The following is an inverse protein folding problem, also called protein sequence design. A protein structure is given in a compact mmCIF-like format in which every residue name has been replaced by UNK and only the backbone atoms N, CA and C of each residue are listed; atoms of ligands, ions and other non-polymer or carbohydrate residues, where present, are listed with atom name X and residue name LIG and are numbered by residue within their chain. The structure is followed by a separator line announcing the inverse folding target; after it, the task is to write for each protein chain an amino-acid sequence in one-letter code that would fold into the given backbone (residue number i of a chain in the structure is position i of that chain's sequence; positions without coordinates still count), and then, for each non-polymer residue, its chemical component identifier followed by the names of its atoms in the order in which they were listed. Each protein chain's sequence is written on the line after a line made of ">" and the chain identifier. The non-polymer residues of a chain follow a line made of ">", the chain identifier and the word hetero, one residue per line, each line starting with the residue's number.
data_IF_690804140719
#
_entry.id   IF_690804140719
#
_cell.length_a   1.000
_cell.length_b   1.000
_cell.length_c   1.000
_cell.angle_alpha   90.00
_cell.angle_beta   90.00
_cell.angle_gamma   90.00
#
_symmetry.space_group_name_H-M   'P 1'
#
loop_
_entity.id
_entity.type
_entity.pdbx_description
1 polymer ?
#
# COMPACT_ATOMS: atom_id res chain seq x y z
N UNK A 1 -3.26 -10.16 38.02
CA UNK A 1 -2.28 -11.12 37.37
C UNK A 1 -1.87 -10.14 35.71
N UNK A 2 -1.00 -9.52 36.43
CA UNK A 2 -0.28 -8.46 34.27
C UNK A 2 -0.09 -9.59 33.33
N UNK A 3 -1.05 -9.99 32.53
CA UNK A 3 -0.58 -10.26 31.60
C UNK A 3 0.18 -9.96 30.85
N UNK A 4 1.95 -10.09 30.43
CA UNK A 4 2.48 -9.28 29.72
C UNK A 4 2.40 -9.05 28.16
N UNK A 5 2.98 -8.26 27.43
CA UNK A 5 2.55 -8.00 26.01
C UNK A 5 2.48 -9.64 25.26
N UNK A 6 1.54 -9.84 24.50
CA UNK A 6 1.85 -10.79 23.37
C UNK A 6 3.03 -10.46 22.61
N UNK A 7 3.92 -11.40 22.63
CA UNK A 7 5.05 -11.64 21.54
C UNK A 7 4.65 -11.17 20.27
N UNK A 8 4.40 -10.29 19.76
CA UNK A 8 3.93 -10.14 18.32
C UNK A 8 5.10 -11.36 17.47
N UNK A 9 4.04 -11.73 16.40
CA UNK A 9 4.82 -12.56 15.71
C UNK A 9 5.28 -12.20 14.85
N UNK A 10 6.83 -12.54 14.53
CA UNK A 10 7.61 -11.32 13.43
C UNK A 10 7.04 -11.97 12.43
N UNK A 11 7.44 -11.07 11.26
CA UNK A 11 6.79 -10.97 9.90
C UNK A 11 8.08 -10.22 9.15
N UNK A 12 7.80 -10.92 7.80
CA UNK A 12 8.93 -10.56 7.21
C UNK A 12 8.41 -9.69 5.72
N UNK A 13 8.80 -8.49 5.93
CA UNK A 13 7.88 -7.81 4.60
C UNK A 13 8.98 -7.35 3.26
N UNK A 14 8.48 -7.89 2.47
CA UNK A 14 8.68 -7.23 0.79
C UNK A 14 8.05 -6.34 0.68
N UNK A 15 8.71 -5.05 0.47
CA UNK A 15 8.10 -4.07 0.00
C UNK A 15 9.41 -3.16 -1.57
N UNK A 16 8.34 -3.43 -2.60
CA UNK A 16 8.76 -2.84 -3.95
C UNK A 16 8.14 -1.72 -4.48
N UNK A 17 9.35 -0.84 -4.23
CA UNK A 17 8.73 0.18 -4.62
C UNK A 17 9.03 1.12 -5.63
N UNK A 18 7.83 1.66 -6.05
CA UNK A 18 7.79 2.81 -7.89
C UNK A 18 7.73 1.55 -9.11
N UNK A 19 6.82 0.92 -9.34
CA UNK A 19 6.65 -0.19 -10.39
C UNK A 19 5.85 0.89 -11.43
N UNK A 20 7.29 1.49 -12.58
CA UNK A 20 6.95 2.27 -13.65
C UNK A 20 6.49 1.13 -15.02
N UNK A 21 5.41 1.51 -15.32
CA UNK A 21 4.90 0.92 -17.15
C UNK A 21 4.74 -0.36 -17.06
N UNK A 22 5.04 -0.81 -18.33
CA UNK A 22 4.64 -2.34 -18.43
C UNK A 22 6.24 -2.74 -17.94
N UNK A 23 7.41 -2.21 -18.31
CA UNK A 23 8.72 -3.09 -18.47
C UNK A 23 8.79 -3.07 -16.31
N UNK A 24 8.62 -2.20 -15.90
CA UNK A 24 8.43 -2.53 -14.64
C UNK A 24 7.52 -3.62 -13.80
N UNK A 25 6.29 -3.63 -14.19
CA UNK A 25 5.42 -4.31 -14.42
C UNK A 25 6.08 -6.27 -14.72
N UNK A 26 6.35 -6.09 -16.22
CA UNK A 26 6.67 -7.51 -16.46
C UNK A 26 8.37 -7.97 -15.41
N UNK A 27 8.85 -6.95 -15.17
CA UNK A 27 9.85 -7.06 -13.95
C UNK A 27 9.94 -7.86 -12.64
N UNK A 28 8.28 -6.97 -12.07
CA UNK A 28 8.09 -7.54 -11.27
C UNK A 28 7.00 -8.99 -11.02
N UNK A 29 6.16 -8.82 -11.61
CA UNK A 29 5.54 -10.50 -12.11
C UNK A 29 5.96 -11.51 -12.33
N UNK A 30 7.57 -11.44 -13.13
CA UNK A 30 8.57 -12.35 -13.46
C UNK A 30 9.52 -12.66 -12.56
N UNK A 31 9.90 -12.03 -11.76
CA UNK A 31 10.66 -12.13 -10.38
C UNK A 31 10.30 -12.51 -9.31
N UNK A 32 9.08 -12.05 -8.65
CA UNK A 32 7.90 -12.03 -7.38
C UNK A 32 8.12 -13.35 -6.72
N UNK A 33 8.04 -14.78 -7.87
CA UNK A 33 7.83 -16.05 -7.52
C UNK A 33 9.39 -16.24 -6.91
N UNK A 34 10.38 -15.94 -7.73
CA UNK A 34 12.03 -15.90 -7.06
C UNK A 34 12.10 -15.52 -5.66
N UNK A 35 11.64 -14.16 -5.63
CA UNK A 35 11.51 -13.43 -4.57
C UNK A 35 10.84 -14.12 -3.31
N UNK A 36 9.85 -14.22 -3.43
CA UNK A 36 9.25 -15.46 -2.46
C UNK A 36 9.77 -16.37 -2.05
N UNK A 37 10.21 -17.18 -3.22
CA UNK A 37 11.02 -18.66 -2.73
C UNK A 37 12.72 -18.03 -1.59
N UNK A 38 13.12 -17.13 -2.27
CA UNK A 38 14.53 -16.75 -1.64
C UNK A 38 14.12 -15.84 -0.44
N UNK A 39 13.35 -15.10 -0.05
CA UNK A 39 13.06 -14.41 1.04
C UNK A 39 12.13 -14.79 2.13
N UNK A 40 10.89 -15.85 1.57
CA UNK A 40 9.91 -16.24 1.86
C UNK A 40 9.14 -15.25 2.89
N UNK A 41 8.61 -14.25 2.41
CA UNK A 41 8.09 -13.23 3.11
C UNK A 41 6.50 -13.97 3.22
N UNK A 42 6.30 -13.25 4.90
CA UNK A 42 5.04 -12.84 5.14
C UNK A 42 4.32 -11.92 4.26
N UNK A 43 4.62 -10.90 4.15
CA UNK A 43 3.57 -10.52 3.32
C UNK A 43 4.55 -9.00 2.11
N UNK A 44 3.96 -9.34 1.21
CA UNK A 44 4.43 -8.72 -0.31
C UNK A 44 3.46 -7.35 -0.45
N UNK A 45 4.22 -6.13 -0.47
CA UNK A 45 3.81 -4.95 -0.63
C UNK A 45 4.05 -3.96 -1.83
N UNK A 46 3.58 -3.28 -2.71
CA UNK A 46 3.90 -3.05 -4.24
C UNK A 46 3.74 -1.10 -4.18
N UNK A 47 4.25 -0.55 -4.31
CA UNK A 47 3.80 0.79 -4.81
C UNK A 47 3.67 0.70 -6.32
N UNK A 48 1.99 0.52 -7.10
CA UNK A 48 2.03 0.51 -8.10
C UNK A 48 1.24 1.99 -8.76
N UNK A 49 1.69 3.29 -8.00
CA UNK A 49 1.10 4.32 -8.92
C UNK A 49 1.27 4.78 -10.12
N UNK A 50 2.33 4.40 -10.45
CA UNK A 50 3.24 4.34 -12.17
C UNK A 50 3.09 3.13 -12.80
N UNK A 51 2.45 2.34 -12.55
CA UNK A 51 2.00 1.04 -13.50
C UNK A 51 1.27 1.16 -14.53
N UNK A 52 0.42 1.75 -14.80
CA UNK A 52 0.15 2.43 -16.20
C UNK A 52 0.57 3.02 -17.04
N UNK A 53 1.31 2.76 -18.07
CA UNK A 53 2.24 3.69 -18.75
C UNK A 53 3.37 5.03 -18.10
N UNK A 54 3.04 4.94 -16.46
CA UNK A 54 4.19 5.47 -15.89
C UNK A 54 2.99 6.59 -15.24
N UNK A 55 1.82 6.11 -15.81
CA UNK A 55 1.16 7.21 -14.76
C UNK A 55 0.09 6.94 -14.29
N UNK A 56 -0.29 6.21 -12.96
CA UNK A 56 -1.57 5.74 -11.98
C UNK A 56 -1.45 4.01 -12.49
N UNK A 57 -2.58 3.96 -12.27
CA UNK A 57 -3.34 2.23 -12.21
C UNK A 57 -4.70 1.93 -12.71
N UNK A 58 -4.71 0.77 -13.70
CA UNK A 58 -6.28 0.52 -14.07
C UNK A 58 -6.21 -0.79 -12.99
N UNK A 59 -8.19 -0.83 -12.97
CA UNK A 59 -8.24 -1.67 -12.57
C UNK A 59 -7.52 -3.37 -12.60
N UNK A 60 -7.82 -3.53 -14.12
CA UNK A 60 -6.94 -4.76 -14.82
C UNK A 60 -5.21 -4.90 -14.49
N UNK A 61 -4.66 -3.82 -14.03
CA UNK A 61 -3.44 -3.94 -13.40
C UNK A 61 -3.30 -4.38 -12.29
N UNK A 62 -3.90 -3.80 -11.55
CA UNK A 62 -4.80 -3.52 -9.69
C UNK A 62 -4.47 -5.44 -10.01
N UNK A 63 -5.11 -5.80 -10.40
CA UNK A 63 -6.09 -6.87 -10.67
C UNK A 63 -4.83 -7.78 -10.82
N UNK A 64 -4.20 -7.68 -11.56
CA UNK A 64 -2.89 -8.66 -12.22
C UNK A 64 -1.83 -8.87 -11.08
N UNK A 65 -1.69 -7.74 -10.85
CA UNK A 65 -0.42 -7.98 -9.40
C UNK A 65 -0.94 -8.32 -8.51
N UNK A 66 -2.11 -8.23 -7.86
CA UNK A 66 -3.21 -8.81 -6.74
C UNK A 66 -3.18 -10.47 -7.20
N UNK A 67 -3.53 -10.86 -8.25
CA UNK A 67 -3.50 -12.01 -8.49
C UNK A 67 -2.07 -13.08 -8.88
N UNK A 68 -0.78 -12.29 -8.82
CA UNK A 68 0.29 -12.89 -8.55
C UNK A 68 0.82 -12.89 -7.01
N UNK A 69 0.26 -12.79 -6.79
CA UNK A 69 0.24 -12.59 -4.59
C UNK A 69 0.57 -11.56 -3.86
N UNK A 70 0.80 -10.13 -5.10
CA UNK A 70 0.76 -8.88 -4.11
C UNK A 70 -0.46 -8.90 -2.91
N UNK A 71 0.13 -8.81 -1.83
CA UNK A 71 -0.73 -8.64 -0.43
C UNK A 71 -1.57 -7.27 -0.48
N UNK A 72 -1.00 -6.34 -0.54
CA UNK A 72 -1.51 -4.74 -0.99
C UNK A 72 -0.50 -4.39 -1.84
N UNK A 73 -1.35 -2.87 -2.41
CA UNK A 73 -1.00 -1.83 -3.71
C UNK A 73 -0.95 -0.44 -2.61
N UNK A 74 0.05 -0.19 -2.54
CA UNK A 74 0.17 1.47 -2.52
C UNK A 74 0.52 2.49 -3.66
N UNK A 75 -0.26 3.79 -3.26
CA UNK A 75 -0.43 4.69 -4.48
C UNK A 75 0.46 5.70 -3.94
N UNK A 76 0.06 6.85 -5.13
CA UNK A 76 0.45 8.42 -4.78
C UNK A 76 0.24 9.30 -5.39
N UNK A 77 1.18 10.48 -5.99
CA UNK A 77 -0.05 11.52 -6.41
C UNK A 77 -0.91 11.09 -8.05
N UNK A 78 -0.27 10.21 -8.52
CA UNK A 78 -1.49 9.40 -9.79
C UNK A 78 -1.90 9.06 -9.28
N UNK A 79 -2.60 8.77 -8.08
CA UNK A 79 -4.08 7.46 -8.16
C UNK A 79 -4.96 7.94 -8.61
N UNK A 80 -5.34 8.76 -9.09
CA UNK A 80 -6.50 9.57 -9.65
C UNK A 80 -6.27 9.87 -11.64
N UNK A 81 -5.35 9.16 -12.00
CA UNK A 81 -4.98 9.75 -13.38
C UNK A 81 -5.74 8.88 -14.24
N UNK A 82 -6.41 7.60 -13.79
CA UNK A 82 -7.73 7.06 -14.46
C UNK A 82 -8.71 7.28 -14.23
N UNK A 83 -9.74 7.40 -14.65
CA UNK A 83 -11.30 7.64 -14.49
C UNK A 83 -11.73 6.07 -13.89
N UNK A 84 -11.12 5.33 -14.47
CA UNK A 84 -11.72 4.06 -14.05
C UNK A 84 -10.90 3.12 -12.58
N UNK A 85 -10.57 3.81 -11.87
CA UNK A 85 -9.78 3.39 -10.99
C UNK A 85 -10.98 3.86 -10.11
N UNK A 86 -11.68 4.17 -10.03
CA UNK A 86 -12.19 5.37 -9.03
C UNK A 86 -13.76 4.60 -8.08
N UNK A 87 -13.86 3.73 -8.75
CA UNK A 87 -15.27 2.80 -8.62
C UNK A 87 -14.88 1.79 -7.57
N UNK A 88 -13.54 1.08 -8.12
CA UNK A 88 -11.96 0.24 -8.25
C UNK A 88 -12.01 0.45 -6.65
N UNK A 89 -11.70 1.21 -6.51
CA UNK A 89 -10.79 1.94 -5.02
C UNK A 89 -11.91 1.98 -4.02
N UNK A 90 -13.00 2.25 -4.07
CA UNK A 90 -14.15 2.14 -3.12
C UNK A 90 -14.42 0.59 -2.96
N UNK A 91 -14.05 -0.18 -3.65
CA UNK A 91 -14.66 -1.83 -3.96
C UNK A 91 -13.57 -3.23 -3.26
N UNK A 92 -12.46 -3.09 -4.02
CA UNK A 92 -10.70 -3.79 -4.00
C UNK A 92 -10.19 -3.17 -2.25
N UNK A 93 -10.33 -3.72 -1.38
CA UNK A 93 -9.35 -3.66 0.29
C UNK A 93 -8.35 -3.15 0.03
N UNK A 94 -7.69 -4.06 -0.70
CA UNK A 94 -6.34 -3.99 -0.88
C UNK A 94 -5.60 -3.03 -1.66
N UNK A 95 -6.13 -2.15 -1.92
CA UNK A 95 -5.19 -0.92 -3.01
C UNK A 95 -5.57 0.38 -1.96
N UNK A 96 -4.36 0.70 -1.64
CA UNK A 96 -4.35 2.03 -0.96
C UNK A 96 -4.09 3.46 -1.26
N UNK A 97 -4.81 4.62 -1.39
CA UNK A 97 -4.35 5.81 -1.84
C UNK A 97 -3.99 6.78 -0.89
N UNK A 98 -2.84 7.79 -0.88
CA UNK A 98 -2.51 9.14 0.17
C UNK A 98 -3.27 9.18 0.95
N UNK A 99 -3.45 8.81 2.42
CA UNK A 99 -4.34 8.60 3.53
C UNK A 99 -4.51 10.59 3.53
N UNK A 100 -3.85 11.32 3.79
CA UNK A 100 -4.07 12.89 3.56
C UNK A 100 -4.42 13.32 2.74
N UNK A 101 -4.76 12.87 1.65
CA UNK A 101 -5.94 13.18 0.67
C UNK A 101 -7.24 13.65 1.26
N UNK A 102 -7.90 14.23 0.88
CA UNK A 102 -9.73 14.93 0.89
C UNK A 102 -10.09 13.93 1.23
N UNK A 103 -10.71 14.34 2.61
CA UNK A 103 -12.11 13.16 2.92
C UNK A 103 -13.36 13.20 1.81
N UNK A 104 -13.49 11.60 1.64
CA UNK A 104 -14.80 11.59 0.54
C UNK A 104 -14.42 11.19 -0.86
N UNK A 105 -12.96 11.70 -1.14
CA UNK A 105 -12.10 11.21 -2.42
C UNK A 105 -12.17 9.42 -2.28
N UNK A 106 -12.64 8.84 -3.63
CA UNK A 106 -12.87 7.33 -3.61
C UNK A 106 -11.60 6.67 -2.94
N UNK A 107 -11.89 5.34 -2.35
CA UNK A 107 -11.19 4.79 -1.70
C UNK A 107 -10.51 4.93 -1.09
N UNK A 108 -9.58 4.07 0.30
CA UNK A 108 -9.12 4.33 1.59
C UNK A 108 -7.54 4.39 1.48
N UNK A 109 -7.16 5.09 2.87
CA UNK A 109 -5.68 5.90 2.92
C UNK A 109 -5.05 4.17 3.83
N UNK A 110 -5.62 3.62 4.15
CA UNK A 110 -4.92 2.44 4.77
C UNK A 110 -5.74 0.78 4.68
N UNK A 111 -5.36 -0.13 4.81
CA UNK A 111 -6.22 -1.34 4.48
C UNK A 111 -5.08 -2.10 6.08
N UNK A 112 -6.08 -3.64 5.75
CA UNK A 112 -5.22 -4.65 6.87
C UNK A 112 -5.14 -5.84 6.04
N UNK A 113 -4.16 -5.87 6.00
CA UNK A 113 -4.00 -7.72 5.79
C UNK A 113 -3.07 -8.97 6.66
N UNK A 114 -3.56 -9.79 6.06
CA UNK A 114 -3.38 -10.94 7.42
C UNK A 114 -3.35 -12.29 6.68
N UNK A 115 -1.35 -12.76 7.05
CA UNK A 115 -1.20 -13.98 6.89
C UNK A 115 -1.27 -14.95 8.29
N UNK A 116 -1.41 -16.26 8.00
CA UNK A 116 -0.93 -16.62 9.20
C UNK A 116 -1.67 -16.60 10.92
N UNK A 117 -2.29 -15.78 10.52
CA UNK A 117 -2.50 -15.09 12.19
C UNK A 117 -1.63 -13.77 12.46
N UNK A 118 -0.98 -13.56 11.50
CA UNK A 118 -0.38 -11.97 11.70
C UNK A 118 -1.20 -10.93 10.77
N UNK A 119 -1.20 -9.99 11.59
CA UNK A 119 -2.08 -8.49 10.81
C UNK A 119 -0.90 -7.32 10.86
N UNK A 120 -1.04 -7.19 9.25
CA UNK A 120 -0.12 -5.87 8.63
C UNK A 120 -1.34 -4.92 8.34
N UNK A 121 -1.01 -3.59 8.89
CA UNK A 121 -1.71 -2.56 8.84
C UNK A 121 -1.01 -1.87 7.43
N UNK A 122 -1.23 -1.32 6.34
CA UNK A 122 -0.53 -0.57 5.11
C UNK A 122 -1.25 0.78 5.01
N UNK A 123 -0.37 1.51 5.21
CA UNK A 123 -0.56 2.96 5.32
C UNK A 123 0.06 3.79 3.88
N UNK A 124 -0.86 4.45 3.14
CA UNK A 124 0.04 5.20 2.59
C UNK A 124 -0.15 6.58 2.50
N UNK A 125 0.55 7.67 2.46
CA UNK A 125 1.10 8.61 2.91
C UNK A 125 1.71 9.42 1.76
N UNK A 126 1.26 10.92 1.06
CA UNK A 126 2.10 11.85 0.87
C UNK A 126 1.92 13.07 1.18
N UNK A 127 3.32 13.22 0.72
CA UNK A 127 4.47 14.33 1.17
C UNK A 127 3.49 16.01 0.71
N UNK A 128 3.81 17.30 0.98
CA UNK A 128 3.52 18.33 0.59
C UNK A 128 4.12 19.35 -0.22
N UNK A 129 5.34 19.03 -0.13
CA UNK A 129 6.29 19.11 -0.62
C UNK A 129 6.57 19.35 -2.43
N UNK A 130 5.81 20.02 -3.01
CA UNK A 130 5.68 19.86 -4.51
C UNK A 130 4.51 19.24 -4.95
N UNK A 131 3.93 18.49 -3.92
CA UNK A 131 2.40 17.79 -4.21
C UNK A 131 1.77 18.09 -3.71
N UNK A 132 0.40 18.22 -4.40
CA UNK A 132 -0.90 18.37 -4.02
C UNK A 132 -1.80 17.48 -2.83
N UNK A 133 -1.13 17.11 -1.95
CA UNK A 133 -1.93 16.60 -0.69
C UNK A 133 -2.74 17.62 0.02
N UNK A 134 -3.96 16.83 0.34
CA UNK A 134 -4.69 18.07 1.13
C UNK A 134 -4.61 18.64 2.28
N UNK A 135 -3.72 17.30 3.34
CA UNK A 135 -3.93 17.75 4.37
C UNK A 135 -2.28 17.65 5.04
N UNK A 136 -1.84 17.69 6.21
CA UNK A 136 -0.38 17.41 6.40
C UNK A 136 -0.41 15.47 6.97
N UNK A 137 0.79 15.52 6.58
CA UNK A 137 0.80 13.59 6.71
C UNK A 137 0.95 13.40 7.88
N UNK A 138 2.06 14.45 8.60
CA UNK A 138 2.45 14.05 10.21
C UNK A 138 1.10 14.15 10.97
N UNK A 139 -0.08 15.07 10.88
CA UNK A 139 -1.27 14.94 11.48
C UNK A 139 -2.33 13.94 11.44
N UNK A 140 -2.21 13.26 9.98
CA UNK A 140 -2.77 12.47 9.34
C UNK A 140 -2.66 10.87 10.31
N UNK A 141 -0.78 10.89 10.13
CA UNK A 141 -0.28 9.47 10.19
C UNK A 141 -1.10 9.19 11.66
N UNK A 142 -1.11 9.89 12.95
CA UNK A 142 -1.58 9.87 13.96
C UNK A 142 -3.17 9.28 14.14
N UNK A 143 -4.07 9.98 13.46
CA UNK A 143 -5.17 9.87 13.35
C UNK A 143 -5.39 7.77 12.84
N UNK A 144 -4.79 7.77 11.73
CA UNK A 144 -4.27 6.19 10.95
C UNK A 144 -4.21 5.24 11.93
N UNK A 145 -2.87 5.88 12.85
CA UNK A 145 -2.09 4.83 13.95
C UNK A 145 -3.12 4.67 15.10
N UNK A 146 -4.04 5.46 15.36
CA UNK A 146 -5.18 5.22 16.06
C UNK A 146 -6.48 4.45 16.01
N UNK A 147 -6.51 4.45 14.43
CA UNK A 147 -7.76 3.59 14.19
C UNK A 147 -6.71 2.51 14.02
N UNK A 148 -5.80 1.76 13.85
CA UNK A 148 -4.96 0.16 13.42
C UNK A 148 -4.55 0.25 15.34
N UNK A 149 -4.97 0.98 15.67
CA UNK A 149 -4.25 0.67 17.40
C UNK A 149 -5.08 -0.94 17.93
N UNK A 150 -4.38 -1.89 18.58
CA UNK A 150 -5.01 -3.10 18.55
C UNK A 150 -5.87 -3.95 17.75
N UNK A 151 -5.83 -3.82 16.33
CA UNK A 151 -6.12 -4.32 15.57
C UNK A 151 -5.05 -5.10 14.11
N UNK A 152 -3.78 -4.79 14.59
CA UNK A 152 -2.63 -4.88 13.62
C UNK A 152 -1.34 -5.50 14.60
N UNK A 153 -0.67 -6.54 14.03
CA UNK A 153 0.08 -6.63 14.95
C UNK A 153 1.83 -5.43 14.45
N UNK A 154 1.70 -5.15 12.83
CA UNK A 154 2.62 -4.52 12.47
C UNK A 154 1.71 -3.64 11.87
N UNK A 155 2.90 -2.27 11.55
CA UNK A 155 2.55 -1.30 10.63
C UNK A 155 3.52 -1.25 9.34
N UNK A 156 2.89 -1.10 8.19
CA UNK A 156 3.96 -0.54 6.98
C UNK A 156 3.46 0.97 7.00
N UNK A 157 4.44 1.81 6.47
CA UNK A 157 4.10 3.03 6.41
C UNK A 157 5.03 3.67 4.87
N UNK A 158 4.10 3.34 3.59
CA UNK A 158 4.45 4.07 2.07
C UNK A 158 4.40 5.48 2.08
N UNK A 159 5.58 6.37 2.30
CA UNK A 159 5.40 7.53 2.46
C UNK A 159 6.09 8.01 0.32
N UNK A 160 5.01 8.41 -0.11
CA UNK A 160 5.25 9.37 -1.52
C UNK A 160 5.34 10.03 -1.13
N UNK A 161 6.62 10.56 -1.53
CA UNK A 161 7.29 12.17 -1.56
C UNK A 161 8.41 12.28 -2.77
N UNK A 162 8.34 13.88 -3.09
CA UNK A 162 9.28 14.28 -4.56
C UNK A 162 10.65 14.39 -3.90
N UNK A 163 10.70 15.08 -2.74
CA UNK A 163 11.61 15.60 -1.42
C UNK A 163 11.91 14.90 -0.50
N UNK A 164 12.97 14.68 0.05
CA UNK A 164 12.90 14.27 1.53
C UNK A 164 13.89 15.28 2.06
#
# INVERSE_FOLDING_TARGET
>A
MLTGPATSADAKILFLGDVVGSVGRRALLRTLPGLREKYEPTFVVVNGENVAGGLGITPKLADEMLGAGVDAITLGNHTYHHREIYPYLDREPNIVRPANYLRGQPGRGHCIVEHGGVRLGVVNLSGNLYLKAGRSAFSEIDSVLSDLRGKVDHVLVDMHAEAT
#
